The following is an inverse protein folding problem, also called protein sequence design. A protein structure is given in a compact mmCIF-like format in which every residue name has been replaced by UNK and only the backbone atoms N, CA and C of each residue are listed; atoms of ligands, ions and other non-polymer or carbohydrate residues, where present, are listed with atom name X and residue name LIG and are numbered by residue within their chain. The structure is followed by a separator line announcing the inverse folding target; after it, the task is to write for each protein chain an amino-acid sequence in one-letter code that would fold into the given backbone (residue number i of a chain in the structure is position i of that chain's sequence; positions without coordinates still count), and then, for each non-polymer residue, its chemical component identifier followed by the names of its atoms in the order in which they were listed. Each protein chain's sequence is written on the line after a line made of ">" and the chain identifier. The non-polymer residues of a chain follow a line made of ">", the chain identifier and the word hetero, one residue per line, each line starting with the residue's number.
data_IF_289855904052
#
_entry.id   IF_289855904052
#
_cell.length_a   1.000
_cell.length_b   1.000
_cell.length_c   1.000
_cell.angle_alpha   90.00
_cell.angle_beta   90.00
_cell.angle_gamma   90.00
#
_symmetry.space_group_name_H-M   'P 1'
#
loop_
_entity.id
_entity.type
_entity.pdbx_description
1 polymer ?
#
# COMPACT_ATOMS: atom_id res chain seq x y z
N UNK A 1 34.65 20.99 -38.89
CA UNK A 1 34.09 22.06 -37.76
C UNK A 1 32.56 21.34 -36.98
N UNK A 2 32.56 20.62 -36.34
CA UNK A 2 31.04 20.05 -35.70
C UNK A 2 31.07 21.23 -34.44
N UNK A 3 29.84 22.26 -34.53
CA UNK A 3 29.65 22.73 -33.67
C UNK A 3 27.47 21.79 -33.63
N UNK A 4 27.17 21.10 -32.76
CA UNK A 4 26.59 20.91 -32.95
C UNK A 4 25.96 20.92 -31.47
N UNK A 5 24.98 22.14 -31.27
CA UNK A 5 24.26 22.83 -29.78
C UNK A 5 23.02 22.20 -29.65
N UNK A 6 23.43 21.33 -28.98
CA UNK A 6 21.93 20.51 -29.08
C UNK A 6 21.87 20.75 -27.14
N UNK A 7 21.15 21.73 -26.99
CA UNK A 7 20.81 22.36 -25.85
C UNK A 7 19.23 21.92 -25.78
N UNK A 8 19.19 20.64 -25.06
CA UNK A 8 17.92 19.76 -24.94
C UNK A 8 17.65 20.89 -23.54
N UNK A 9 16.28 21.74 -23.74
CA UNK A 9 15.72 22.12 -22.26
C UNK A 9 15.04 21.32 -21.57
N UNK A 10 15.60 20.70 -20.63
CA UNK A 10 14.78 20.04 -19.78
C UNK A 10 13.88 20.90 -18.85
N UNK A 11 12.49 20.55 -19.29
CA UNK A 11 11.53 20.55 -18.57
C UNK A 11 11.53 20.33 -17.08
N UNK A 12 11.92 21.72 -16.72
CA UNK A 12 11.73 21.68 -14.77
C UNK A 12 10.29 21.98 -14.84
N UNK A 13 9.57 20.67 -14.13
CA UNK A 13 8.09 20.98 -13.85
C UNK A 13 7.81 21.78 -12.51
N UNK A 14 7.92 23.24 -12.64
CA UNK A 14 7.50 24.25 -11.56
C UNK A 14 6.06 24.59 -11.32
N UNK A 15 6.03 23.24 -10.52
CA UNK A 15 4.82 23.23 -9.71
C UNK A 15 4.89 22.91 -7.75
N UNK A 16 4.60 23.88 -7.30
CA UNK A 16 4.32 23.87 -5.58
C UNK A 16 3.71 22.61 -5.59
N UNK A 17 4.23 21.02 -5.13
CA UNK A 17 3.23 20.08 -4.90
C UNK A 17 3.20 20.27 -3.98
N UNK A 18 1.87 20.97 -3.32
CA UNK A 18 1.12 20.89 -2.18
C UNK A 18 0.17 19.50 -2.54
N UNK A 19 0.40 18.07 -2.69
CA UNK A 19 -0.42 16.97 -2.53
C UNK A 19 0.47 15.92 -2.23
N UNK A 20 0.75 15.86 -0.68
CA UNK A 20 1.06 14.81 0.34
C UNK A 20 -0.26 14.06 0.17
N UNK A 21 -0.67 12.22 -0.24
CA UNK A 21 -1.51 12.19 0.24
C UNK A 21 -1.30 11.78 1.83
N UNK A 22 -2.47 12.12 2.55
CA UNK A 22 -2.56 12.07 4.14
C UNK A 22 -2.33 10.55 4.03
N UNK A 23 -1.37 10.59 5.23
CA UNK A 23 -0.90 8.81 5.89
C UNK A 23 -1.99 8.56 6.59
N UNK A 24 -2.91 7.00 6.06
CA UNK A 24 -4.40 6.79 6.31
C UNK A 24 -3.43 5.84 7.74
N UNK A 25 -2.57 4.98 7.58
CA UNK A 25 -2.81 4.07 8.45
C UNK A 25 -0.79 4.04 9.02
N UNK A 26 -1.16 5.22 10.37
CA UNK A 26 0.51 5.20 10.55
C UNK A 26 1.06 3.94 11.55
N UNK A 27 0.28 3.67 12.18
CA UNK A 27 0.60 2.36 12.58
C UNK A 27 1.14 0.69 11.52
N UNK A 28 2.46 0.36 12.24
CA UNK A 28 3.07 -1.34 11.23
C UNK A 28 3.21 -1.89 12.10
N UNK A 29 3.10 -3.20 12.29
CA UNK A 29 3.71 -4.24 12.46
C UNK A 29 3.41 -5.86 11.54
N UNK A 30 5.04 -6.05 11.64
CA UNK A 30 5.47 -7.02 10.55
C UNK A 30 5.60 -8.57 11.79
N UNK A 31 4.61 -9.46 10.75
CA UNK A 31 4.32 -10.65 10.93
C UNK A 31 4.93 -11.94 10.23
N UNK A 32 5.43 -12.80 10.99
CA UNK A 32 6.02 -14.19 10.31
C UNK A 32 4.69 -14.98 10.05
N UNK A 33 4.24 -15.31 9.08
CA UNK A 33 3.30 -16.46 8.51
C UNK A 33 3.82 -18.07 8.56
N UNK A 34 3.19 -19.10 9.19
CA UNK A 34 3.36 -20.29 8.75
C UNK A 34 3.77 -20.40 6.77
N UNK A 35 4.51 -21.32 6.15
CA UNK A 35 4.43 -21.61 4.69
C UNK A 35 3.33 -22.02 4.58
N UNK A 36 2.93 -20.87 3.12
CA UNK A 36 1.99 -21.66 2.50
C UNK A 36 0.68 -20.64 2.72
N UNK A 37 0.48 -20.04 3.73
CA UNK A 37 -0.54 -19.51 4.49
C UNK A 37 -0.89 -18.30 3.99
N UNK A 38 -0.14 -17.15 2.96
CA UNK A 38 -0.22 -16.16 1.89
C UNK A 38 -0.60 -16.55 1.17
N UNK A 39 -0.57 -17.74 0.18
CA UNK A 39 -1.18 -18.37 -0.64
C UNK A 39 -2.35 -18.40 -0.53
N UNK A 40 -2.94 -19.36 0.95
CA UNK A 40 -3.96 -19.34 1.23
C UNK A 40 -5.19 -18.28 1.30
N UNK A 41 -4.64 -17.13 1.98
CA UNK A 41 -5.33 -15.93 1.80
C UNK A 41 -5.66 -15.53 0.67
N UNK A 42 -4.54 -14.99 -0.48
CA UNK A 42 -4.72 -14.78 -1.25
C UNK A 42 -6.07 -15.66 -2.41
N UNK A 43 -5.67 -17.10 -2.38
CA UNK A 43 -7.06 -17.93 -2.50
C UNK A 43 -8.55 -17.48 -1.83
N UNK A 44 -8.62 -16.90 -1.17
CA UNK A 44 -9.98 -16.53 0.29
C UNK A 44 -10.35 -15.12 -0.77
N UNK A 45 -9.50 -14.38 -1.01
CA UNK A 45 -9.65 -12.67 -0.81
C UNK A 45 -10.74 -12.64 -2.67
N UNK A 46 -11.44 -12.12 -2.78
CA UNK A 46 -12.42 -11.49 -3.65
C UNK A 46 -11.52 -10.63 -4.65
N UNK A 47 -11.99 -10.90 -6.07
CA UNK A 47 -10.86 -10.20 -6.96
C UNK A 47 -10.54 -8.48 -6.71
N UNK A 48 -11.29 -8.18 -5.98
CA UNK A 48 -11.31 -6.32 -6.17
C UNK A 48 -10.50 -6.17 -4.59
N UNK A 49 -10.13 -7.42 -3.43
CA UNK A 49 -9.94 -6.90 -2.52
C UNK A 49 -8.14 -6.89 -2.50
N UNK A 50 -7.48 -5.70 -1.77
CA UNK A 50 -6.20 -6.40 -1.36
C UNK A 50 -5.71 -7.19 -0.30
N UNK A 51 -4.89 -7.61 -0.14
CA UNK A 51 -4.20 -8.61 1.07
C UNK A 51 -4.12 -7.55 2.23
N UNK A 52 -3.84 -6.78 1.75
CA UNK A 52 -3.61 -6.01 3.26
C UNK A 52 -5.18 -5.57 3.58
N UNK A 53 -6.15 -5.31 2.59
CA UNK A 53 -7.42 -4.98 3.55
C UNK A 53 -7.69 -6.07 4.16
N UNK A 54 -7.97 -7.52 3.61
CA UNK A 54 -8.26 -8.65 3.97
C UNK A 54 -7.97 -8.80 5.49
N UNK A 55 -6.32 -8.56 5.60
CA UNK A 55 -5.59 -8.77 7.32
C UNK A 55 -6.34 -8.13 7.84
N UNK A 56 -6.24 -6.67 7.79
CA UNK A 56 -6.83 -5.60 8.61
C UNK A 56 -8.48 -6.14 8.91
N UNK A 57 -9.03 -6.38 8.15
CA UNK A 57 -10.73 -6.90 8.17
C UNK A 57 -10.53 -7.70 9.57
N UNK A 58 -10.02 -9.02 8.92
CA UNK A 58 -9.30 -10.37 10.04
C UNK A 58 -9.26 -9.98 11.28
N UNK A 59 -8.58 -8.64 11.51
CA UNK A 59 -7.98 -8.09 12.64
C UNK A 59 -9.12 -7.31 13.37
N UNK A 60 -9.63 -6.26 12.99
CA UNK A 60 -10.72 -5.74 13.37
C UNK A 60 -12.03 -6.72 13.93
N UNK A 61 -12.19 -7.88 13.05
CA UNK A 61 -13.20 -8.68 13.23
C UNK A 61 -12.76 -9.71 14.40
N UNK A 62 -11.55 -10.06 14.88
CA UNK A 62 -10.81 -10.61 15.85
C UNK A 62 -10.56 -9.61 17.72
N UNK A 63 -10.66 -8.50 17.18
CA UNK A 63 -10.52 -7.58 18.10
C UNK A 63 -12.02 -7.30 18.81
N UNK A 64 -13.60 -7.43 17.68
CA UNK A 64 -14.57 -7.29 17.83
C UNK A 64 -14.93 -8.42 18.72
N UNK A 65 -14.56 -9.75 18.48
CA UNK A 65 -15.41 -10.82 18.81
C UNK A 65 -14.45 -10.83 20.36
N UNK A 66 -13.48 -10.30 20.41
CA UNK A 66 -12.76 -10.74 22.06
C UNK A 66 -13.33 -9.35 22.56
N UNK A 67 -13.82 -8.41 22.64
CA UNK A 67 -14.16 -7.09 22.81
C UNK A 67 -15.62 -6.96 23.17
N UNK A 68 -16.18 -8.13 22.81
CA UNK A 68 -17.66 -8.99 22.94
C UNK A 68 -19.03 -7.68 22.46
N UNK A 69 -18.83 -7.02 21.53
CA UNK A 69 -18.85 -6.33 20.24
C UNK A 69 -19.71 -6.57 19.07
N UNK A 70 -19.82 -8.07 19.02
CA UNK A 70 -19.76 -9.08 17.97
C UNK A 70 -21.74 -8.84 17.82
#
# INVERSE_FOLDING_TARGET
>A
MLNNDGSTQKGICSSPLRVGRKMRYPEKREAAFAEGTLARIQRSMRDDETQVAFIREAVERELERREGRA
#
